data_IF_625106895523
#
_entry.id   IF_625106895523
#
_cell.length_a   1.000
_cell.length_b   1.000
_cell.length_c   1.000
_cell.angle_alpha   90.00
_cell.angle_beta   90.00
_cell.angle_gamma   90.00
#
_symmetry.space_group_name_H-M   'P 1'
#
loop_
_entity.id
_entity.type
_entity.pdbx_description
1 polymer ?
#
# COMPACT_ATOMS: atom_id res chain seq x y z
N UNK A 1 26.41 6.26 -23.64
CA UNK A 1 25.37 6.11 -22.92
C UNK A 1 24.17 6.82 -22.85
N UNK A 2 22.62 6.87 -23.13
CA UNK A 2 21.91 7.64 -22.67
C UNK A 2 21.54 7.26 -21.44
N UNK A 3 21.68 8.48 -20.58
CA UNK A 3 21.36 8.16 -18.96
C UNK A 3 19.56 8.52 -19.66
N UNK A 4 18.95 7.28 -19.27
CA UNK A 4 17.31 7.71 -19.31
C UNK A 4 17.18 7.59 -17.37
N UNK A 5 16.63 8.93 -17.51
CA UNK A 5 16.13 9.48 -16.12
C UNK A 5 15.15 8.84 -15.53
N UNK A 6 15.25 7.52 -14.72
CA UNK A 6 14.00 6.94 -14.59
C UNK A 6 12.05 7.27 -14.41
N UNK A 7 12.95 8.46 -14.37
CA UNK A 7 11.13 9.46 -13.84
C UNK A 7 10.69 9.47 -14.82
N UNK A 8 11.24 9.67 -15.93
CA UNK A 8 10.59 9.22 -17.61
C UNK A 8 9.11 8.53 -17.58
N UNK A 9 9.51 7.07 -16.85
CA UNK A 9 8.89 5.98 -16.94
C UNK A 9 7.71 6.01 -15.87
N UNK A 10 7.94 6.60 -15.14
CA UNK A 10 6.89 7.04 -13.59
C UNK A 10 5.50 7.04 -14.67
N UNK A 11 4.52 6.32 -14.30
CA UNK A 11 3.03 6.20 -14.58
C UNK A 11 2.06 6.34 -13.10
N UNK A 12 2.45 5.95 -12.28
CA UNK A 12 2.28 6.12 -10.96
C UNK A 12 2.81 6.04 -9.55
N UNK A 13 2.27 7.07 -9.20
CA UNK A 13 2.85 7.92 -7.75
C UNK A 13 2.03 7.31 -6.49
N UNK A 14 2.86 6.90 -5.66
CA UNK A 14 2.00 6.59 -4.32
C UNK A 14 2.57 8.01 -3.38
N UNK A 15 1.69 8.61 -3.07
CA UNK A 15 2.19 10.00 -2.12
C UNK A 15 2.35 9.79 -0.61
N UNK A 16 3.33 9.61 0.16
CA UNK A 16 2.79 9.85 1.74
C UNK A 16 2.63 11.33 2.02
N UNK A 17 2.01 11.95 2.63
CA UNK A 17 1.52 13.72 2.66
C UNK A 17 2.39 14.01 4.00
N UNK A 18 3.00 12.70 4.78
CA UNK A 18 3.98 12.74 5.85
C UNK A 18 5.66 12.99 5.67
N UNK A 19 6.07 13.36 6.54
CA UNK A 19 7.59 13.15 6.31
C UNK A 19 7.88 11.66 6.76
N UNK A 20 9.08 10.82 5.88
CA UNK A 20 9.43 9.70 6.36
C UNK A 20 10.34 9.57 7.45
N UNK A 21 9.29 8.31 8.42
CA UNK A 21 9.83 8.30 9.51
C UNK A 21 9.25 9.17 10.16
N UNK A 22 8.64 10.10 10.42
CA UNK A 22 8.23 11.49 11.18
C UNK A 22 7.03 11.57 11.49
N UNK A 23 5.47 10.86 10.85
CA UNK A 23 4.57 11.27 10.18
C UNK A 23 3.35 11.27 11.60
N UNK A 24 2.51 12.26 11.88
CA UNK A 24 1.50 12.36 13.41
C UNK A 24 0.26 11.73 12.66
N UNK A 25 -0.15 10.76 12.85
CA UNK A 25 -1.19 9.46 12.62
C UNK A 25 -3.19 10.22 13.65
N UNK A 26 -4.23 10.15 12.68
CA UNK A 26 -4.95 9.92 13.83
C UNK A 26 -4.96 8.30 14.39
N UNK A 27 -4.43 7.63 13.71
CA UNK A 27 -4.90 6.31 14.10
C UNK A 27 -2.85 6.15 14.72
N UNK A 28 -3.15 5.11 15.49
CA UNK A 28 -1.70 4.57 16.47
C UNK A 28 -1.77 2.85 15.99
N UNK A 29 -1.99 2.48 14.74
CA UNK A 29 -2.08 1.27 14.16
C UNK A 29 -0.93 0.16 15.15
N UNK A 30 -1.37 -0.78 15.66
CA UNK A 30 -0.30 -1.94 16.36
C UNK A 30 0.50 -2.31 15.20
N UNK A 31 -0.18 -3.23 14.23
CA UNK A 31 0.68 -3.05 12.99
C UNK A 31 1.22 -2.37 11.57
N UNK A 32 1.12 -0.85 12.18
CA UNK A 32 1.65 -0.47 11.10
C UNK A 32 3.18 -0.58 10.54
N UNK A 33 3.34 -0.63 9.49
CA UNK A 33 4.75 -0.53 8.89
C UNK A 33 5.25 0.82 9.05
N UNK A 34 4.80 1.73 8.96
CA UNK A 34 5.25 3.22 9.20
C UNK A 34 5.53 3.59 10.53
N UNK A 35 5.34 3.02 11.35
CA UNK A 35 5.26 3.55 12.50
C UNK A 35 4.95 4.16 13.88
N UNK A 36 3.46 4.33 12.73
CA UNK A 36 2.10 5.07 13.79
C UNK A 36 2.18 5.54 15.27
N UNK A 37 3.58 5.72 15.75
CA UNK A 37 3.53 6.49 16.67
C UNK A 37 4.61 7.26 16.99
N UNK A 38 3.91 8.51 16.22
CA UNK A 38 4.85 10.22 16.71
C UNK A 38 5.55 10.15 17.82
N UNK A 39 6.68 10.56 17.39
CA UNK A 39 7.52 10.68 18.72
C UNK A 39 7.68 12.34 18.73
N UNK A 40 7.88 12.95 17.52
CA UNK A 40 8.18 14.34 17.65
C UNK A 40 7.28 15.15 17.10
N UNK A 41 7.21 16.61 17.08
CA UNK A 41 6.50 17.97 17.80
C UNK A 41 5.92 18.81 16.61
N UNK A 42 7.17 18.06 15.15
CA UNK A 42 6.52 18.93 14.49
C UNK A 42 5.53 18.43 13.55
N UNK A 43 4.26 18.73 13.31
CA UNK A 43 3.43 18.32 12.04
C UNK A 43 4.40 19.05 10.58
N UNK A 44 4.42 18.41 9.58
CA UNK A 44 4.95 18.36 8.21
C UNK A 44 3.34 19.70 7.49
N UNK A 45 3.54 20.77 7.10
CA UNK A 45 2.75 21.43 6.31
C UNK A 45 2.64 21.01 5.25
N UNK A 46 1.65 20.32 4.71
CA UNK A 46 1.92 19.95 3.32
C UNK A 46 1.78 21.22 2.07
N UNK A 47 3.03 21.60 1.44
CA UNK A 47 2.98 22.04 0.51
C UNK A 47 3.21 21.95 -1.09
N UNK A 48 1.65 23.01 -1.18
CA UNK A 48 1.31 22.67 -3.01
C UNK A 48 2.45 22.84 -3.88
N UNK A 49 3.78 23.71 -3.71
CA UNK A 49 4.63 23.80 -4.59
C UNK A 49 5.39 22.32 -5.00
N UNK A 50 5.31 21.89 -3.77
CA UNK A 50 6.21 20.23 -4.00
C UNK A 50 5.44 19.70 -4.79
N UNK A 51 3.68 19.92 -5.16
CA UNK A 51 3.03 19.05 -5.80
C UNK A 51 3.53 19.64 -7.52
N UNK A 52 3.73 20.11 -7.34
CA UNK A 52 3.71 21.14 -8.95
C UNK A 52 5.08 20.51 -9.17
N UNK A 53 6.05 20.42 -8.82
CA UNK A 53 7.15 20.18 -8.71
C UNK A 53 7.09 18.86 -9.05
N UNK A 54 6.38 17.85 -8.56
CA UNK A 54 6.71 16.43 -8.31
C UNK A 54 5.98 16.05 -9.88
N UNK A 55 4.93 16.67 -10.76
CA UNK A 55 4.19 17.05 -11.74
C UNK A 55 5.32 17.33 -12.89
N UNK A 56 6.22 18.33 -12.14
CA UNK A 56 6.74 18.98 -13.58
C UNK A 56 8.12 17.94 -13.54
N UNK A 57 8.25 17.28 -12.56
CA UNK A 57 9.56 16.48 -12.48
C UNK A 57 8.88 14.32 -13.51
N UNK A 58 8.26 14.87 -13.17
CA UNK A 58 6.83 13.16 -13.44
C UNK A 58 6.25 13.31 -15.04
N UNK A 59 6.62 13.63 -15.76
CA UNK A 59 5.99 14.08 -17.11
C UNK A 59 5.09 13.09 -17.93
N UNK A 60 4.99 11.76 -16.94
CA UNK A 60 3.84 10.98 -17.80
C UNK A 60 3.54 10.05 -16.70
N UNK A 61 3.20 10.69 -16.03
CA UNK A 61 2.53 10.29 -14.61
C UNK A 61 1.02 10.56 -15.16
N UNK A 62 0.77 9.09 -14.83
CA UNK A 62 -1.13 9.22 -15.63
C UNK A 62 -2.05 8.94 -13.84
N UNK A 63 -1.51 8.21 -13.05
CA UNK A 63 -2.18 8.00 -11.77
C UNK A 63 -1.68 8.66 -10.35
N UNK A 64 -2.12 9.00 -9.18
CA UNK A 64 -1.21 9.81 -8.21
C UNK A 64 -2.37 9.08 -6.98
N UNK A 65 -1.90 8.08 -6.15
CA UNK A 65 -2.12 7.76 -4.91
C UNK A 65 -1.99 8.23 -3.76
N UNK A 66 -2.68 8.61 -3.37
CA UNK A 66 -2.37 9.91 -1.72
C UNK A 66 -3.01 8.60 -0.97
N UNK A 67 -1.81 8.15 -0.15
CA UNK A 67 -1.85 6.82 0.87
C UNK A 67 -1.67 7.81 2.35
N UNK A 68 -2.62 7.16 3.29
CA UNK A 68 -2.07 7.44 4.45
C UNK A 68 -1.39 7.06 5.18
N UNK A 69 -0.48 8.42 5.50
CA UNK A 69 0.71 7.59 6.17
C UNK A 69 1.27 9.40 6.47
N UNK A 70 0.77 9.75 7.23
CA UNK A 70 0.17 9.49 8.28
C UNK A 70 -1.52 9.44 7.49
N UNK A 71 -2.54 9.07 8.21
CA UNK A 71 -3.86 9.22 7.37
C UNK A 71 -4.09 10.34 7.15
N UNK A 72 -5.15 10.39 5.78
CA UNK A 72 -5.36 11.55 4.73
C UNK A 72 -6.15 12.32 5.56
N UNK A 73 -7.16 11.75 6.55
CA UNK A 73 -7.61 12.54 7.86
C UNK A 73 -6.92 13.40 8.37
N UNK A 74 -6.17 13.78 8.38
CA UNK A 74 -4.48 14.54 9.51
C UNK A 74 -4.47 15.84 8.60
N UNK A 75 -4.42 15.46 7.08
CA UNK A 75 -4.75 16.80 6.52
C UNK A 75 -5.35 17.12 5.67
N UNK A 76 -6.72 16.53 5.63
CA UNK A 76 -7.71 16.68 4.33
C UNK A 76 -7.34 17.81 3.65
N UNK A 77 -7.38 18.87 4.14
CA UNK A 77 -7.42 20.32 2.81
C UNK A 77 -6.27 20.25 1.80
N UNK A 78 -4.68 19.96 2.58
CA UNK A 78 -3.57 19.56 2.20
C UNK A 78 -4.08 18.13 1.04
N UNK A 79 -4.78 17.59 1.00
CA UNK A 79 -5.04 16.04 0.36
C UNK A 79 -5.93 16.32 -0.46
N UNK A 80 -7.09 17.29 -0.22
CA UNK A 80 -7.68 18.29 -1.44
C UNK A 80 -7.39 18.73 -2.10
N UNK A 81 -6.82 19.51 -1.77
CA UNK A 81 -5.21 20.48 -2.87
C UNK A 81 -4.34 20.04 -3.48
N UNK A 82 -3.81 18.94 -3.04
CA UNK A 82 -3.10 18.08 -3.85
C UNK A 82 -3.07 17.53 -5.18
N UNK A 83 -5.02 16.87 -4.76
CA UNK A 83 -5.57 16.10 -5.58
C UNK A 83 -6.40 17.11 -6.77
N UNK A 84 -6.96 18.17 -6.24
CA UNK A 84 -7.09 18.85 -7.48
C UNK A 84 -5.90 19.25 -8.66
N UNK A 85 -4.81 20.08 -7.67
CA UNK A 85 -3.47 20.18 -8.44
C UNK A 85 -3.31 18.66 -9.50
N UNK A 86 -3.42 17.57 -9.13
CA UNK A 86 -3.50 16.45 -10.23
C UNK A 86 -4.09 16.17 -11.37
N UNK A 87 -5.47 16.58 -10.55
CA UNK A 87 -6.56 16.54 -11.68
C UNK A 87 -6.86 17.58 -12.64
N UNK A 88 -6.17 18.59 -12.16
CA UNK A 88 -5.62 19.82 -13.60
C UNK A 88 -4.84 19.25 -14.54
N UNK A 89 -4.04 18.74 -14.25
CA UNK A 89 -2.95 18.18 -14.80
C UNK A 89 -3.16 16.69 -15.51
N UNK A 90 -4.48 16.20 -15.57
CA UNK A 90 -5.42 15.22 -16.69
C UNK A 90 -4.90 13.96 -15.63
N UNK A 91 -4.20 14.13 -14.28
CA UNK A 91 -3.49 12.73 -12.91
C UNK A 91 -4.84 12.45 -12.54
N UNK A 92 -5.43 11.20 -12.57
CA UNK A 92 -6.19 10.27 -12.19
C UNK A 92 -5.97 10.54 -10.19
N UNK A 93 -6.25 10.17 -9.72
CA UNK A 93 -6.45 10.02 -8.34
C UNK A 93 -6.84 9.38 -7.78
N UNK A 94 -6.30 8.64 -6.33
CA UNK A 94 -7.24 7.47 -5.50
C UNK A 94 -6.69 7.40 -4.27
N UNK A 95 -7.17 7.63 -3.21
CA UNK A 95 -7.32 7.89 -1.47
C UNK A 95 -7.16 6.33 -1.08
N UNK A 96 -6.17 6.36 0.10
CA UNK A 96 -6.69 5.38 0.98
C UNK A 96 -6.63 6.15 2.56
N UNK A 97 -7.40 5.38 2.92
CA UNK A 97 -7.99 5.82 4.87
C UNK A 97 -8.37 4.90 5.47
N UNK A 98 -8.24 5.21 6.74
CA UNK A 98 -9.05 3.83 7.86
C UNK A 98 -10.06 4.43 8.30
N UNK A 99 -10.94 5.52 7.41
CA UNK A 99 -12.38 5.91 7.67
C UNK A 99 -12.57 6.94 8.30
N UNK A 100 -11.65 7.16 9.41
CA UNK A 100 -11.22 8.47 10.10
C UNK A 100 -12.22 9.33 9.87
N UNK A 101 -13.31 10.10 10.97
CA UNK A 101 -14.05 11.06 10.25
C UNK A 101 -15.33 10.87 9.59
N UNK A 102 -15.39 9.82 9.50
CA UNK A 102 -16.48 9.17 8.67
C UNK A 102 -17.08 10.29 7.38
N UNK A 103 -18.49 10.49 7.08
CA UNK A 103 -18.83 11.00 6.08
C UNK A 103 -17.96 12.92 5.83
N UNK A 104 -17.52 13.41 7.38
CA UNK A 104 -16.75 14.61 7.26
C UNK A 104 -15.89 14.72 6.44
N UNK A 105 -15.17 13.75 6.93
CA UNK A 105 -13.86 13.43 6.31
C UNK A 105 -13.69 13.48 4.89
N UNK A 106 -14.62 12.60 4.36
CA UNK A 106 -14.55 11.76 2.95
C UNK A 106 -15.45 13.14 2.03
N UNK A 107 -16.24 14.50 2.69
CA UNK A 107 -16.95 14.94 1.56
C UNK A 107 -15.73 16.39 1.52
N UNK A 108 -14.92 16.26 2.50
CA UNK A 108 -14.18 17.49 2.76
C UNK A 108 -12.65 17.04 1.79
N UNK A 109 -12.38 15.79 1.91
CA UNK A 109 -11.39 14.93 0.96
C UNK A 109 -11.22 15.61 -0.76
N UNK A 110 -12.77 15.08 -0.85
CA UNK A 110 -13.42 15.14 -2.45
C UNK A 110 -13.95 16.45 -3.14
N UNK A 111 -13.84 17.33 -2.20
CA UNK A 111 -15.07 18.63 -2.39
C UNK A 111 -14.58 19.37 -3.78
N UNK A 112 -15.34 19.58 -4.41
CA UNK A 112 -14.96 20.45 -5.87
C UNK A 112 -13.96 19.34 -6.89
N UNK A 113 -13.43 17.77 -6.46
CA UNK A 113 -13.34 17.32 -7.52
C UNK A 113 -14.51 16.90 -8.47
N UNK A 114 -13.81 16.22 -9.85
CA UNK A 114 -14.61 15.44 -10.38
C UNK A 114 -14.80 13.98 -10.13
N UNK A 115 -15.56 13.54 -9.66
CA UNK A 115 -15.22 12.03 -9.35
C UNK A 115 -15.36 11.01 -9.90
N UNK A 116 -15.34 11.46 -11.97
CA UNK A 116 -14.58 10.67 -12.52
C UNK A 116 -13.39 10.43 -12.31
N UNK A 117 -12.42 11.57 -12.20
CA UNK A 117 -11.02 11.21 -12.20
C UNK A 117 -10.50 10.60 -10.86
N UNK A 118 -11.43 10.06 -10.02
CA UNK A 118 -11.13 9.57 -8.88
C UNK A 118 -11.56 8.31 -8.97
N UNK A 119 -10.25 7.50 -8.98
CA UNK A 119 -10.34 5.56 -10.08
C UNK A 119 -10.67 4.81 -8.60
N UNK A 120 -10.67 5.29 -7.57
CA UNK A 120 -11.33 4.68 -5.80
C UNK A 120 -10.95 5.24 -4.90
N UNK A 121 -11.96 5.20 -3.82
CA UNK A 121 -11.21 5.27 -2.23
C UNK A 121 -10.79 4.03 -1.69
N UNK A 122 -9.99 3.77 -1.04
CA UNK A 122 -9.55 2.53 -0.39
C UNK A 122 -9.79 2.65 1.51
N UNK A 123 -10.56 1.89 1.46
CA UNK A 123 -10.67 1.79 3.39
C UNK A 123 -10.02 0.78 3.90
N UNK A 124 -8.96 1.04 4.99
CA UNK A 124 -8.50 -0.53 5.47
C UNK A 124 -9.62 -0.66 6.61
N UNK A 125 -9.69 -1.71 6.24
CA UNK A 125 -11.12 -2.06 6.91
C UNK A 125 -10.59 -3.80 7.39
N UNK A 126 -10.27 -3.61 8.85
CA UNK A 126 -9.35 -5.27 8.82
C UNK A 126 -10.38 -5.88 9.84
N UNK A 127 -11.72 -5.36 10.44
CA UNK A 127 -12.26 -6.36 11.08
C UNK A 127 -13.70 -5.66 10.99
N UNK A 128 -14.88 -5.97 11.50
CA UNK A 128 -16.50 -5.76 11.83
C UNK A 128 -17.23 -4.88 13.31
N UNK A 129 -15.81 -5.42 14.18
CA UNK A 129 -15.90 -5.74 15.30
C UNK A 129 -15.53 -4.60 15.68
N UNK A 130 -16.40 -3.59 16.65
CA UNK A 130 -15.48 -2.32 17.17
C UNK A 130 -14.39 -2.33 17.86
N UNK A 131 -14.69 -3.17 19.50
CA UNK A 131 -13.24 -3.49 19.98
C UNK A 131 -12.11 -4.23 19.47
N UNK A 132 -12.18 -4.83 17.90
CA UNK A 132 -10.87 -5.60 17.73
C UNK A 132 -10.50 -4.15 16.34
N UNK A 133 -11.59 -3.24 16.03
CA UNK A 133 -10.94 -2.28 15.18
C UNK A 133 -10.44 -1.23 16.22
N UNK A 134 -10.49 -0.70 17.38
CA UNK A 134 -10.24 -0.02 18.69
C UNK A 134 -9.00 -0.95 18.59
N UNK A 135 -8.92 -2.18 19.03
CA UNK A 135 -7.08 -2.81 18.97
C UNK A 135 -6.29 -2.97 18.38
N UNK A 136 -6.34 -2.89 16.94
CA UNK A 136 -5.77 -2.57 15.40
C UNK A 136 -5.47 -1.26 15.25
N UNK A 137 -6.08 -0.36 15.86
CA UNK A 137 -5.93 0.67 15.21
C UNK A 137 -5.50 2.11 16.08
N UNK A 138 -5.30 0.95 17.37
CA UNK A 138 -4.90 1.50 18.43
C UNK A 138 -5.21 2.87 19.05
N UNK A 139 -6.75 2.95 18.70
CA UNK A 139 -7.53 4.21 18.70
C UNK A 139 -9.35 4.06 18.95
N UNK A 140 -9.72 4.63 19.95
CA UNK A 140 -11.62 4.19 20.27
C UNK A 140 -12.18 5.06 18.99
N UNK A 141 -11.39 6.62 18.82
CA UNK A 141 -12.29 7.43 18.10
C UNK A 141 -12.79 7.36 16.58
N UNK A 142 -12.26 5.84 16.09
CA UNK A 142 -13.10 5.25 15.04
C UNK A 142 -13.77 4.26 15.29
N UNK A 143 -14.95 4.13 14.58
CA UNK A 143 -15.80 3.08 14.53
C UNK A 143 -16.17 2.32 13.47
N UNK A 144 -17.33 1.66 13.17
CA UNK A 144 -17.47 0.75 11.72
C UNK A 144 -18.41 1.64 11.59
N UNK A 145 -19.14 2.10 11.89
CA UNK A 145 -20.32 3.14 11.89
C UNK A 145 -19.57 4.29 11.26
N UNK A 146 -18.42 5.32 11.33
CA UNK A 146 -17.65 5.80 11.14
C UNK A 146 -17.13 5.52 9.25
N UNK A 147 -16.88 4.59 9.68
CA UNK A 147 -15.88 3.70 7.78
C UNK A 147 -17.34 3.42 7.25
N UNK A 148 -18.69 2.93 7.51
CA UNK A 148 -19.44 2.84 6.63
C UNK A 148 -19.92 3.90 6.17
N UNK A 149 -20.12 4.91 7.39
CA UNK A 149 -20.93 6.13 6.72
C UNK A 149 -19.91 6.91 5.28
N UNK A 150 -18.57 6.80 6.06
CA UNK A 150 -17.72 7.60 4.53
C UNK A 150 -17.92 6.48 3.00
N UNK A 151 -18.19 5.18 3.25
CA UNK A 151 -18.21 4.34 2.38
C UNK A 151 -19.81 4.60 1.18
N UNK A 152 -20.83 4.84 2.43
CA UNK A 152 -21.49 5.07 1.84
C UNK A 152 -22.05 6.33 0.81
N UNK A 153 -21.28 7.57 1.54
CA UNK A 153 -21.25 8.32 0.56
C UNK A 153 -20.74 8.50 -0.48
N UNK A 154 -19.65 7.42 -0.94
CA UNK A 154 -18.56 7.11 -2.25
C UNK A 154 -19.78 6.34 -2.93
N UNK A 155 -20.24 5.77 -2.53
CA UNK A 155 -21.28 4.59 -3.23
C UNK A 155 -22.11 5.79 -3.70
N UNK A 156 -22.98 6.07 -2.64
CA UNK A 156 -24.39 7.16 -3.47
C UNK A 156 -23.96 8.15 -4.51
N UNK A 157 -22.36 8.81 -4.53
CA UNK A 157 -21.91 9.13 -5.19
C UNK A 157 -20.92 8.72 -6.36
N UNK A 158 -21.14 7.49 -6.49
CA UNK A 158 -20.83 6.53 -7.61
C UNK A 158 -19.05 6.70 -7.51
N UNK A 159 -18.60 6.54 -6.54
CA UNK A 159 -17.09 6.73 -6.77
C UNK A 159 -16.86 5.01 -6.19
N UNK A 160 -15.66 4.66 -7.36
CA UNK A 160 -15.53 3.10 -6.86
C UNK A 160 -14.73 3.13 -5.51
N UNK A 161 -15.14 2.01 -4.77
CA UNK A 161 -14.60 1.96 -3.46
C UNK A 161 -13.73 0.67 -3.55
N UNK A 162 -13.07 0.38 -2.91
CA UNK A 162 -11.97 -0.70 -2.22
C UNK A 162 -11.80 -1.18 -1.06
N UNK A 163 -12.07 -2.29 -0.70
CA UNK A 163 -11.76 -2.18 0.68
C UNK A 163 -10.41 -3.07 1.06
N UNK A 164 -9.67 -2.64 1.92
CA UNK A 164 -8.39 -3.22 1.68
C UNK A 164 -7.92 -3.56 3.13
N UNK A 165 -8.76 -4.73 3.77
CA UNK A 165 -7.91 -5.75 5.22
C UNK A 165 -6.31 -5.99 5.16
N UNK A 166 -5.80 -5.80 6.35
CA UNK A 166 -4.40 -6.55 6.38
C UNK A 166 -5.10 -7.69 7.51
N UNK A 167 -4.47 -8.43 7.23
CA UNK A 167 -4.84 -9.73 8.14
C UNK A 167 -3.27 -10.40 9.30
N UNK A 168 -3.96 -10.49 10.44
CA UNK A 168 -3.27 -10.78 11.20
C UNK A 168 -3.44 -12.07 11.89
N UNK A 169 -2.83 -12.83 12.75
CA UNK A 169 -3.29 -13.93 13.71
C UNK A 169 -4.46 -13.76 13.98
N UNK A 170 -4.55 -12.41 14.79
CA UNK A 170 -5.74 -12.26 15.30
C UNK A 170 -6.84 -12.37 14.90
N UNK A 171 -6.90 -11.54 13.45
CA UNK A 171 -8.34 -11.40 12.80
C UNK A 171 -8.08 -12.29 11.09
N UNK A 172 -7.16 -13.13 11.81
CA UNK A 172 -7.12 -13.81 11.00
C UNK A 172 -8.55 -14.83 9.95
N UNK A 173 -9.10 -14.47 10.35
CA UNK A 173 -10.65 -15.47 10.17
C UNK A 173 -12.23 -14.39 9.50
N UNK A 174 -11.82 -13.33 9.59
CA UNK A 174 -12.68 -11.60 9.53
C UNK A 174 -13.07 -11.69 8.35
N UNK A 175 -11.66 -12.27 7.50
CA UNK A 175 -12.12 -11.99 5.74
C UNK A 175 -13.50 -12.33 4.75
N UNK A 176 -13.93 -14.05 5.56
CA UNK A 176 -15.23 -13.95 4.76
C UNK A 176 -16.02 -12.85 5.31
N UNK A 177 -16.31 -12.54 6.72
CA UNK A 177 -17.45 -11.57 6.83
C UNK A 177 -17.24 -10.18 6.33
N UNK A 178 -15.84 -9.81 6.57
CA UNK A 178 -15.97 -8.74 5.35
C UNK A 178 -15.90 -8.74 4.04
N UNK A 179 -15.60 -9.94 3.78
CA UNK A 179 -15.72 -9.56 1.92
C UNK A 179 -17.67 -9.85 1.84
N UNK A 180 -18.42 -10.38 2.80
CA UNK A 180 -19.71 -10.97 2.79
C UNK A 180 -21.13 -9.17 3.12
N UNK A 181 -20.10 -8.80 4.41
CA UNK A 181 -20.80 -7.56 4.17
C UNK A 181 -20.92 -6.54 3.47
N UNK A 182 -19.59 -6.13 3.07
CA UNK A 182 -19.84 -5.16 2.01
C UNK A 182 -20.21 -5.31 0.48
N UNK A 183 -19.92 -6.91 0.37
CA UNK A 183 -20.57 -6.75 -1.08
C UNK A 183 -22.51 -7.01 -0.83
N UNK A 184 -23.14 -7.52 0.33
CA UNK A 184 -24.36 -7.47 0.27
C UNK A 184 -25.19 -6.03 0.78
N UNK A 185 -23.75 -5.37 1.50
CA UNK A 185 -24.37 -3.97 1.98
C UNK A 185 -24.74 -3.38 0.94
N UNK A 186 -23.50 -2.69 0.16
CA UNK A 186 -22.93 -2.03 -0.30
C UNK A 186 -22.59 -2.44 -2.53
N UNK A 187 -22.68 -3.32 -2.62
CA UNK A 187 -22.36 -4.12 -4.04
C UNK A 187 -20.74 -3.79 -3.91
N UNK A 188 -20.12 -4.08 -2.96
CA UNK A 188 -18.30 -3.34 -3.22
C UNK A 188 -17.69 -5.18 -4.03
N UNK A 189 -17.22 -4.91 -5.03
CA UNK A 189 -16.57 -5.97 -5.71
C UNK A 189 -15.25 -6.47 -5.54
N UNK A 190 -14.28 -4.89 -5.16
CA UNK A 190 -12.99 -4.58 -5.20
C UNK A 190 -12.51 -5.03 -4.19
N UNK A 191 -11.94 -5.24 -3.34
CA UNK A 191 -10.70 -6.35 -2.27
C UNK A 191 -9.06 -6.17 -2.72
N UNK A 192 -8.61 -5.67 -2.01
CA UNK A 192 -6.79 -5.84 -1.61
C UNK A 192 -6.96 -6.49 -0.70
N UNK A 193 -6.46 -7.70 -0.15
CA UNK A 193 -5.55 -8.36 1.25
C UNK A 193 -4.45 -8.04 1.38
N UNK A 194 -3.81 -7.83 2.86
CA UNK A 194 -2.63 -8.18 3.01
C UNK A 194 -2.11 -8.70 4.28
N UNK A 195 -0.69 -9.23 4.10
CA UNK A 195 -0.85 -10.12 5.46
C UNK A 195 -0.22 -9.24 6.09
N UNK A 196 -0.16 -9.40 7.50
CA UNK A 196 0.75 -8.59 8.04
C UNK A 196 2.20 -8.92 7.93
N UNK A 197 3.11 -7.74 8.10
CA UNK A 197 4.16 -7.95 7.57
C UNK A 197 5.07 -8.04 8.42
N UNK A 198 6.19 -8.90 8.12
CA UNK A 198 6.96 -9.67 9.31
C UNK A 198 8.14 -8.83 9.20
N UNK A 199 8.40 -7.62 8.18
CA UNK A 199 9.54 -6.46 8.32
C UNK A 199 9.52 -5.84 9.37
N UNK A 200 7.91 -5.29 9.16
CA UNK A 200 7.67 -3.98 10.41
C UNK A 200 7.82 -4.48 11.77
N UNK A 201 7.93 -5.73 11.98
CA UNK A 201 8.15 -6.22 13.40
C UNK A 201 9.64 -6.10 13.58
N UNK A 202 10.49 -6.28 13.09
CA UNK A 202 11.80 -6.74 13.07
C UNK A 202 12.38 -5.41 14.36
N UNK A 203 11.84 -4.06 14.13
CA UNK A 203 12.48 -3.30 15.43
C UNK A 203 10.95 -2.89 16.33
N UNK A 204 9.82 -3.49 16.53
CA UNK A 204 8.78 -3.22 17.31
C UNK A 204 8.65 -4.18 18.15
N UNK A 205 8.26 -4.17 19.36
CA UNK A 205 7.65 -5.39 20.47
C UNK A 205 6.01 -5.07 19.97
N UNK A 206 5.55 -5.58 18.60
CA UNK A 206 3.72 -5.59 18.45
C UNK A 206 3.70 -6.70 19.21
N UNK A 207 2.55 -7.13 19.81
CA UNK A 207 1.66 -7.69 20.32
C UNK A 207 1.10 -8.58 19.18
N UNK A 208 0.98 -8.64 17.73
CA UNK A 208 0.70 -9.19 16.55
C UNK A 208 1.59 -9.82 15.94
N UNK A 209 0.85 -11.42 16.55
CA UNK A 209 1.44 -12.51 15.94
C UNK A 209 1.36 -12.15 14.32
N UNK A 210 2.14 -12.99 13.11
CA UNK A 210 1.51 -13.40 11.62
C UNK A 210 0.96 -14.92 11.72
N UNK A 211 0.30 -14.48 10.42
CA UNK A 211 -1.03 -16.11 10.14
C UNK A 211 0.19 -16.96 9.84
N UNK A 212 0.30 -17.76 10.27
CA UNK A 212 1.11 -19.15 9.99
C UNK A 212 0.78 -19.87 8.37
N UNK A 213 1.92 -19.89 7.99
CA UNK A 213 2.21 -20.26 6.50
C UNK A 213 1.15 -20.65 5.71
N UNK A 214 1.20 -22.00 6.17
CA UNK A 214 -0.19 -23.00 5.83
C UNK A 214 -1.19 -22.12 6.09
N UNK A 215 -1.17 -22.13 6.93
CA UNK A 215 -2.80 -20.72 7.71
C UNK A 215 -3.34 -20.06 6.48
N UNK A 216 -2.21 -19.19 6.08
CA UNK A 216 -2.40 -17.78 5.30
C UNK A 216 -2.51 -18.80 3.80
N UNK A 217 -2.11 -19.60 3.06
CA UNK A 217 -2.68 -20.28 1.38
C UNK A 217 -4.01 -21.32 2.00
N UNK A 218 -4.87 -21.21 3.12
CA UNK A 218 -5.86 -21.51 3.23
C UNK A 218 -6.52 -20.40 2.90
N UNK A 219 -6.23 -19.52 3.35
CA UNK A 219 -7.04 -18.16 3.45
C UNK A 219 -6.70 -17.66 1.61
N UNK A 220 -5.92 -17.63 1.58
CA UNK A 220 -5.96 -17.56 -0.29
C UNK A 220 -6.19 -18.00 -1.02
N UNK A 221 -6.58 -19.68 -0.64
CA UNK A 221 -7.74 -20.54 -1.56
C UNK A 221 -9.19 -20.21 -1.30
N UNK A 222 -9.21 -19.75 0.22
CA UNK A 222 -11.00 -19.42 0.37
C UNK A 222 -11.29 -18.13 -0.32
N UNK A 223 -10.40 -17.32 -0.45
CA UNK A 223 -10.52 -16.21 -0.63
C UNK A 223 -11.00 -16.14 -2.41
N UNK A 224 -9.94 -16.71 -2.88
CA UNK A 224 -10.34 -17.12 -4.68
C UNK A 224 -11.45 -17.81 -4.63
N UNK A 225 -11.86 -18.65 -4.09
CA UNK A 225 -13.32 -19.40 -4.18
C UNK A 225 -14.08 -18.24 -4.46
N UNK A 226 -14.02 -17.65 -3.23
CA UNK A 226 -15.57 -16.59 -2.70
C UNK A 226 -15.64 -15.44 -3.84
N UNK A 227 -13.92 -15.14 -4.40
CA UNK A 227 -14.05 -14.28 -5.64
C UNK A 227 -14.85 -14.36 -7.18
N UNK A 228 -14.07 -16.18 -7.08
CA UNK A 228 -14.88 -16.74 -8.01
C UNK A 228 -16.73 -16.53 -7.93
N UNK A 229 -16.83 -17.38 -7.26
CA UNK A 229 -18.49 -17.70 -7.15
C UNK A 229 -18.81 -16.33 -7.02
N UNK A 230 -18.35 -15.22 -6.16
CA UNK A 230 -19.24 -14.02 -6.75
C UNK A 230 -18.88 -12.96 -7.82
N UNK A 231 -18.04 -13.01 -8.39
CA UNK A 231 -17.07 -12.72 -9.55
C UNK A 231 -16.86 -11.22 -9.24
N UNK A 232 -16.09 -11.43 -7.58
CA UNK A 232 -15.08 -10.19 -7.35
C UNK A 232 -13.77 -10.05 -7.75
N UNK A 233 -13.43 -8.22 -8.01
CA UNK A 233 -12.02 -8.52 -8.09
C UNK A 233 -11.47 -8.42 -6.67
N UNK A 234 -10.36 -9.14 -6.56
CA UNK A 234 -9.65 -9.68 -5.92
C UNK A 234 -8.17 -9.84 -5.76
N UNK A 235 -7.67 -8.57 -4.66
CA UNK A 235 -5.78 -8.69 -5.16
C UNK A 235 -5.54 -9.82 -3.37
N UNK A 236 -4.64 -10.66 -3.42
CA UNK A 236 -4.31 -11.13 -2.76
C UNK A 236 -2.96 -11.88 -2.60
N UNK A 237 -1.71 -11.59 -1.67
CA UNK A 237 -0.73 -12.20 -2.11
C UNK A 237 -0.63 -13.20 -1.82
N UNK A 238 0.08 -13.78 -2.42
CA UNK A 238 0.72 -15.38 -2.40
C UNK A 238 2.22 -15.57 -2.14
N UNK A 239 2.06 -14.88 -1.12
CA UNK A 239 3.85 -14.87 -0.44
C UNK A 239 4.45 -16.00 0.38
N UNK A 240 3.73 -17.27 0.50
CA UNK A 240 4.30 -18.53 0.55
C UNK A 240 3.65 -19.96 -0.14
N UNK A 241 5.17 -19.74 -1.13
CA UNK A 241 5.34 -20.73 -2.05
C UNK A 241 6.06 -22.15 -1.65
N UNK A 242 5.34 -23.44 -2.14
CA UNK A 242 5.95 -24.59 -2.06
C UNK A 242 6.68 -24.56 -3.32
N UNK A 243 7.88 -25.79 -3.33
CA UNK A 243 9.07 -25.55 -4.67
C UNK A 243 7.98 -25.92 -5.92
N UNK A 244 7.19 -27.04 -6.03
CA UNK A 244 6.47 -26.86 -7.59
C UNK A 244 6.04 -25.74 -7.93
N UNK A 245 5.24 -24.82 -6.43
CA UNK A 245 4.40 -23.52 -7.16
C UNK A 245 5.33 -22.67 -7.23
N UNK A 246 6.72 -22.67 -6.65
CA UNK A 246 7.93 -21.56 -7.08
C UNK A 246 8.20 -22.23 -8.52
N UNK A 247 8.53 -23.40 -8.94
CA UNK A 247 8.81 -24.10 -10.45
C UNK A 247 8.12 -23.49 -11.39
N UNK A 248 6.41 -23.53 -11.51
CA UNK A 248 5.34 -23.03 -12.28
C UNK A 248 5.63 -21.65 -11.99
N UNK A 249 6.15 -20.70 -11.28
CA UNK A 249 6.20 -19.30 -11.00
C UNK A 249 7.60 -18.80 -11.94
N UNK A 250 8.43 -19.78 -11.66
CA UNK A 250 9.83 -19.44 -12.56
C UNK A 250 9.41 -18.70 -13.73
N UNK A 251 8.34 -19.43 -14.85
CA UNK A 251 8.14 -18.95 -15.99
C UNK A 251 6.91 -17.74 -16.06
N UNK A 252 6.10 -17.67 -14.92
CA UNK A 252 5.64 -16.89 -15.03
C UNK A 252 5.96 -15.43 -14.25
N UNK A 253 6.80 -15.34 -13.17
CA UNK A 253 7.27 -14.48 -12.83
C UNK A 253 7.96 -13.51 -13.27
N UNK A 254 7.25 -13.01 -14.43
CA UNK A 254 7.67 -12.45 -15.10
C UNK A 254 7.39 -10.75 -15.20
N UNK A 255 8.57 -10.28 -14.13
CA UNK A 255 8.95 -9.06 -14.76
C UNK A 255 7.82 -8.19 -13.26
N UNK A 256 7.25 -8.23 -13.02
CA UNK A 256 6.68 -6.75 -12.21
C UNK A 256 6.38 -6.69 -10.97
N UNK A 257 7.54 -6.26 -9.94
CA UNK A 257 6.72 -5.92 -8.78
C UNK A 257 5.84 -4.91 -8.90
N UNK A 258 5.09 -4.70 -7.83
CA UNK A 258 3.92 -4.18 -8.41
C UNK A 258 4.84 -2.25 -8.37
N UNK A 259 5.83 -2.37 -7.76
CA UNK A 259 6.49 -1.22 -7.54
C UNK A 259 7.99 -1.29 -9.03
N UNK A 260 7.71 -1.81 -9.44
CA UNK A 260 8.82 -2.25 -10.23
C UNK A 260 8.57 -1.44 -11.59
N UNK A 261 9.06 -0.63 -11.97
CA UNK A 261 9.40 0.06 -13.52
C UNK A 261 8.41 1.25 -14.00
N UNK A 262 7.42 1.66 -12.78
CA UNK A 262 6.42 2.81 -13.53
C UNK A 262 6.43 3.43 -12.02
N UNK A 263 6.05 2.43 -10.40
CA UNK A 263 5.84 2.89 -9.54
C UNK A 263 6.56 3.98 -8.88
N UNK A 264 6.26 4.87 -8.58
CA UNK A 264 7.34 5.69 -7.41
C UNK A 264 6.34 5.83 -6.23
N UNK A 265 7.36 5.82 -5.17
CA UNK A 265 6.75 6.33 -3.76
C UNK A 265 7.68 7.71 -3.31
N UNK A 266 6.63 8.76 -2.77
CA UNK A 266 7.58 9.99 -2.38
C UNK A 266 6.83 10.00 -0.75
N UNK A 267 7.68 10.67 -0.05
CA UNK A 267 7.43 11.71 1.04
C UNK A 267 7.57 13.10 0.55
N UNK A 268 6.87 13.62 1.28
CA UNK A 268 6.76 15.25 1.50
C UNK A 268 7.70 15.48 2.25
N UNK A 269 9.42 16.29 2.52
CA UNK A 269 9.83 16.80 3.59
C UNK A 269 9.63 18.14 3.66
N UNK A 270 10.31 18.76 4.32
CA UNK A 270 10.77 20.42 4.88
C UNK A 270 11.85 20.99 3.52
N UNK A 271 12.95 19.97 3.44
CA UNK A 271 14.03 19.92 3.03
C UNK A 271 13.51 19.47 1.36
N UNK A 272 12.36 18.93 0.66
CA UNK A 272 12.80 18.23 -0.08
C UNK A 272 11.62 17.63 -0.54
N UNK A 273 11.36 16.39 -1.72
CA UNK A 273 10.68 15.26 -1.74
C UNK A 273 11.74 14.11 -1.95
N UNK A 274 11.60 13.52 -0.56
CA UNK A 274 12.06 12.37 -1.10
C UNK A 274 11.59 10.94 -1.31
N UNK A 275 11.92 10.33 -2.31
CA UNK A 275 11.18 9.34 -2.96
C UNK A 275 12.58 8.22 -3.14
N UNK A 276 11.85 7.02 -3.17
CA UNK A 276 12.46 5.50 -3.87
C UNK A 276 11.30 4.64 -4.30
N UNK A 277 12.15 3.44 -5.30
CA UNK A 277 11.14 3.03 -6.20
C UNK A 277 10.96 1.64 -5.49
N UNK A 278 11.24 1.15 -4.29
CA UNK A 278 11.32 -0.28 -3.22
C UNK A 278 10.92 0.42 -1.89
N UNK A 279 9.79 0.33 -1.34
CA UNK A 279 9.66 0.82 0.19
C UNK A 279 9.92 -0.33 1.00
N UNK A 280 10.26 -1.45 0.40
CA UNK A 280 10.73 -2.22 1.34
C UNK A 280 12.60 -2.03 1.55
N UNK A 281 13.15 -1.61 0.37
CA UNK A 281 14.26 -1.42 0.65
C UNK A 281 14.72 -0.24 1.29
N UNK A 282 13.78 0.82 1.42
CA UNK A 282 13.72 2.00 1.66
C UNK A 282 13.63 1.71 3.61
N UNK A 283 12.62 0.92 3.98
CA UNK A 283 12.39 0.56 5.39
C UNK A 283 13.82 0.01 6.14
N UNK A 284 14.54 -0.78 4.90
CA UNK A 284 15.90 -1.66 5.54
C UNK A 284 16.78 -1.27 5.62
N UNK A 285 16.86 -0.38 4.31
CA UNK A 285 18.08 0.83 4.19
C UNK A 285 17.67 2.06 3.99
N UNK A 286 17.57 3.28 4.52
CA UNK A 286 17.33 4.75 3.98
C UNK A 286 18.04 5.04 2.92
N UNK A 287 19.34 5.24 3.01
CA UNK A 287 20.31 4.96 1.68
C UNK A 287 19.87 4.62 0.58
N UNK A 288 19.07 4.29 0.47
CA UNK A 288 18.32 3.39 -1.16
C UNK A 288 17.01 4.72 -1.38
N UNK A 289 17.07 5.76 -0.71
CA UNK A 289 15.92 6.92 -0.77
C UNK A 289 17.28 7.91 -1.60
N UNK A 290 16.26 8.87 -2.51
CA UNK A 290 16.50 10.10 -2.80
C UNK A 290 16.11 11.13 -3.55
N UNK A 291 16.43 12.19 -3.21
CA UNK A 291 15.90 14.04 -3.35
C UNK A 291 15.61 13.71 -5.03
N UNK A 292 13.97 14.29 -5.40
CA UNK A 292 13.78 14.29 -6.18
C UNK A 292 14.17 15.25 -7.58
N UNK A 293 15.25 16.14 -6.94
CA UNK A 293 16.45 17.17 -7.72
C UNK A 293 17.60 15.95 -8.02
N UNK A 294 17.95 14.97 -7.24
CA UNK A 294 19.35 14.36 -7.11
C UNK A 294 19.23 13.73 -8.54
N UNK A 295 20.41 13.77 -9.29
CA UNK A 295 20.58 12.64 -10.16
C UNK A 295 20.45 11.18 -9.63
N UNK A 296 19.84 10.08 -10.24
CA UNK A 296 19.67 9.16 -10.02
C UNK A 296 20.57 8.31 -10.18
N UNK A 297 21.56 7.66 -10.08
CA UNK A 297 22.39 7.02 -10.98
C UNK A 297 22.91 5.69 -10.46
N UNK A 298 22.07 5.22 -9.19
CA UNK A 298 22.36 4.03 -8.89
C UNK A 298 20.74 2.91 -8.41
N UNK A 299 19.50 3.53 -9.09
CA UNK A 299 18.42 2.76 -8.79
C UNK A 299 17.71 2.93 -9.92
N UNK A 300 18.22 2.90 -11.48
CA UNK A 300 17.66 2.67 -12.19
C UNK A 300 17.32 1.26 -13.11
N UNK A 301 16.19 0.75 -12.73
CA UNK A 301 15.85 -0.84 -13.17
C UNK A 301 15.73 -0.85 -14.85
N UNK A 302 16.77 -0.76 -15.54
CA UNK A 302 16.58 -1.04 -17.09
C UNK A 302 15.63 -2.45 -17.49
N UNK A 303 16.51 -2.94 -16.19
CA UNK A 303 16.62 -4.88 -16.31
C UNK A 303 15.12 -5.84 -15.81
N UNK A 304 14.36 -4.73 -15.14
CA UNK A 304 13.18 -5.54 -14.03
C UNK A 304 13.57 -6.13 -13.00
N UNK A 305 15.36 -6.43 -12.87
CA UNK A 305 15.91 -7.07 -11.90
C UNK A 305 15.16 -6.52 -10.76
N UNK A 306 14.69 -6.95 -9.43
CA UNK A 306 14.28 -6.51 -8.12
C UNK A 306 15.68 -6.26 -7.51
N UNK A 307 15.65 -4.93 -6.73
CA UNK A 307 16.26 -4.30 -6.06
C UNK A 307 17.02 -4.84 -4.99
N UNK A 308 16.04 -5.07 -4.27
CA UNK A 308 16.12 -5.98 -2.51
C UNK A 308 17.00 -7.35 -3.47
N UNK A 309 16.72 -7.75 -4.40
CA UNK A 309 17.66 -9.11 -4.99
C UNK A 309 19.35 -8.42 -4.66
N UNK A 310 19.69 -7.51 -5.27
CA UNK A 310 21.16 -6.96 -5.25
C UNK A 310 21.73 -7.21 -3.88
N UNK A 311 21.19 -6.49 -2.88
CA UNK A 311 21.60 -5.75 -1.62
C UNK A 311 21.24 -6.96 -0.62
N UNK A 312 19.73 -7.53 -0.17
CA UNK A 312 19.79 -8.43 0.71
C UNK A 312 20.83 -9.94 0.39
N UNK A 313 21.00 -10.43 -0.73
CA UNK A 313 22.05 -11.36 -1.31
C UNK A 313 23.02 -11.26 -0.12
N UNK A 314 23.53 -10.27 0.18
CA UNK A 314 24.85 -10.43 1.53
C UNK A 314 24.54 -10.39 2.98
N UNK A 315 23.37 -10.02 2.60
CA UNK A 315 22.37 -10.28 4.22
C UNK A 315 22.12 -11.49 4.50
N UNK A 316 21.96 -13.04 3.73
CA UNK A 316 21.57 -14.03 3.78
C UNK A 316 20.13 -14.01 4.45
N UNK A 317 19.52 -13.15 3.93
CA UNK A 317 17.68 -13.02 3.52
C UNK A 317 17.30 -13.68 2.79
N UNK A 318 17.65 -14.02 1.65
CA UNK A 318 17.49 -14.35 0.66
C UNK A 318 17.93 -15.41 0.07
N UNK A 319 17.30 -16.47 -0.54
CA UNK A 319 17.27 -17.50 -0.87
C UNK A 319 18.59 -17.36 -2.84
N UNK A 320 19.85 -17.81 -2.47
CA UNK A 320 20.58 -17.62 -3.38
C UNK A 320 20.36 -18.87 -4.62
N UNK A 321 19.26 -19.86 -4.18
CA UNK A 321 18.65 -20.62 -5.12
C UNK A 321 17.58 -19.93 -6.56
N UNK A 322 17.38 -18.85 -5.95
CA UNK A 322 16.35 -18.18 -6.92
C UNK A 322 16.97 -17.45 -7.92
N UNK A 323 16.79 -17.63 -8.93
CA UNK A 323 17.38 -16.84 -10.40
C UNK A 323 16.43 -15.99 -11.18
N UNK A 324 14.95 -16.20 -10.33
CA UNK A 324 13.80 -14.68 -10.41
C UNK A 324 14.10 -13.83 -10.59
N UNK A 325 13.06 -12.97 -10.98
CA UNK A 325 13.51 -11.58 -11.18
C UNK A 325 12.71 -10.92 -9.68
N UNK A 326 12.51 -11.71 -8.86
CA UNK A 326 11.81 -11.03 -7.58
C UNK A 326 12.73 -11.37 -6.44
N UNK A 327 12.36 -10.95 -5.37
CA UNK A 327 12.85 -11.63 -3.98
C UNK A 327 12.24 -12.54 -3.23
N UNK A 328 13.12 -13.24 -2.77
CA UNK A 328 12.78 -14.58 -2.41
C UNK A 328 13.26 -14.97 -1.02
N UNK A 329 12.55 -14.78 0.17
CA UNK A 329 13.67 -15.10 1.09
C UNK A 329 13.55 -16.72 1.49
N UNK A 330 14.69 -16.73 2.35
CA UNK A 330 15.02 -18.42 2.81
C UNK A 330 13.44 -19.36 3.06
N UNK A 331 13.76 -20.78 2.26
CA UNK A 331 12.42 -21.47 2.74
C UNK A 331 12.47 -21.40 4.27
N UNK A 332 11.37 -21.64 5.27
CA UNK A 332 10.99 -21.85 6.44
C UNK A 332 10.84 -23.30 6.97
N UNK A 333 10.68 -23.51 8.16
CA UNK A 333 10.87 -24.64 8.44
C UNK A 333 9.72 -25.79 8.00
N UNK A 334 8.53 -25.20 7.63
CA UNK A 334 7.46 -25.83 6.82
C UNK A 334 8.08 -25.84 5.14
N UNK A 335 9.14 -25.77 4.94
CA UNK A 335 9.71 -26.08 3.38
C UNK A 335 8.88 -24.86 2.84
N UNK A 336 8.59 -24.06 2.64
CA UNK A 336 7.95 -23.10 1.99
C UNK A 336 8.83 -21.52 1.82
N UNK A 337 9.16 -20.91 0.66
CA UNK A 337 9.56 -19.84 0.51
C UNK A 337 8.63 -18.92 0.86
N UNK A 338 9.29 -17.90 1.30
CA UNK A 338 8.83 -16.52 1.76
C UNK A 338 8.91 -15.39 0.56
N UNK A 339 7.94 -14.91 -0.51
CA UNK A 339 8.60 -14.38 -1.31
C UNK A 339 7.43 -13.11 -1.32
N UNK A 340 8.25 -11.69 -1.96
CA UNK A 340 8.09 -10.48 -1.51
C UNK A 340 6.13 -10.11 -1.69
N UNK A 341 6.22 -9.66 -0.77
CA UNK A 341 4.70 -9.30 -0.84
C UNK A 341 4.19 -8.26 -2.22
N UNK A 342 5.40 -7.67 -2.45
CA UNK A 342 5.05 -6.83 -3.65
C UNK A 342 5.66 -7.76 -5.23
N UNK A 343 5.50 -8.84 -5.12
CA UNK A 343 5.33 -10.14 -5.96
C UNK A 343 3.64 -10.72 -5.82
N UNK A 344 3.09 -10.15 -5.75
CA UNK A 344 1.40 -10.80 -5.27
C UNK A 344 1.40 -10.65 -6.81
N UNK A 345 0.96 -12.02 -7.29
CA UNK A 345 0.12 -12.64 -8.93
C UNK A 345 -0.93 -11.28 -8.66
N UNK A 346 -1.19 -10.65 -9.20
CA UNK A 346 -2.95 -10.27 -9.43
C UNK A 346 -3.54 -10.97 -10.25
N UNK A 347 -3.91 -11.64 -9.31
CA UNK A 347 -5.47 -12.99 -10.02
C UNK A 347 -6.29 -11.20 -10.46
N UNK A 348 -6.65 -11.35 -11.45
CA UNK A 348 -7.76 -10.72 -11.49
C UNK A 348 -9.08 -11.61 -12.00
N UNK A 349 -9.94 -11.63 -10.93
CA UNK A 349 -11.26 -12.70 -11.59
C UNK A 349 -11.85 -11.65 -11.88
#
# INVERSE_FOLDING_TARGET
>A
MKRLTALDKVKDLTLYTGTFGREKCTCNCIGCTQGGIIKEKEPYQGNINQIKKIIEKLPNLENAYLLGNPDISVDTDFCNEAAKEFEKNNISVMFSTSGYGGNKTIKRLVSGLNFKNIKYVSYSVDTLEDDKIHYLKGTKNISLKDIEESIKFCVDMNIPVKIQPTLWEYNQEDYIDIINYFYKKYDIKWFTFHAGSFESLKNRKVPLKHIEPLKWKEIVKNIQFIAEKKKLRIVVPRIFLNQEEMDKEKENIHTYCANGGTGLRIWLENNGIRCTYCPLLAELHPEFTFLIDEEVTHFIRTDGVCAVRREALDENLISKSWNGKGAVFKQNTENLYNVCRFFSIREQY
#
